data_IF_281237601493
#
_entry.id   IF_281237601493
#
_cell.length_a   1.000
_cell.length_b   1.000
_cell.length_c   1.000
_cell.angle_alpha   90.00
_cell.angle_beta   90.00
_cell.angle_gamma   90.00
#
_symmetry.space_group_name_H-M   'P 1'
#
loop_
_entity.id
_entity.type
_entity.pdbx_description
1 polymer ?
#
# COMPACT_ATOMS: atom_id res chain seq x y z
N UNK A 1 19.39 4.51 -7.80
CA UNK A 1 17.67 4.28 -7.34
C UNK A 1 17.53 5.72 -6.26
N UNK A 2 16.29 6.22 -7.48
CA UNK A 2 16.28 7.55 -6.51
C UNK A 2 14.91 8.14 -7.10
N UNK A 3 14.10 7.15 -7.37
CA UNK A 3 12.80 7.19 -8.27
C UNK A 3 11.26 6.90 -7.43
N UNK A 4 11.22 6.59 -5.66
CA UNK A 4 10.97 6.04 -4.97
C UNK A 4 10.46 7.17 -3.94
N UNK A 5 11.72 7.91 -3.74
CA UNK A 5 11.17 8.63 -2.32
C UNK A 5 10.18 10.06 -2.57
N UNK A 6 9.69 10.30 -3.93
CA UNK A 6 8.95 11.56 -4.40
C UNK A 6 7.49 11.23 -4.41
N UNK A 7 7.10 9.69 -4.73
CA UNK A 7 5.77 9.56 -4.22
C UNK A 7 5.14 9.51 -2.82
N UNK A 8 6.47 9.03 -1.99
CA UNK A 8 6.73 9.05 -0.47
C UNK A 8 6.13 10.34 0.44
N UNK A 9 6.78 11.39 -0.64
CA UNK A 9 5.89 12.83 0.23
C UNK A 9 4.34 13.48 0.03
N UNK A 10 4.07 12.16 -0.91
CA UNK A 10 2.09 12.91 -1.94
C UNK A 10 1.37 12.33 -0.53
N UNK A 11 1.41 11.58 0.27
CA UNK A 11 0.67 10.54 0.39
C UNK A 11 0.74 10.44 2.42
N UNK A 12 1.31 11.30 3.16
CA UNK A 12 0.70 11.49 4.32
C UNK A 12 2.03 11.87 4.60
N UNK A 13 1.96 13.18 5.54
CA UNK A 13 3.02 13.89 6.06
C UNK A 13 3.44 14.80 5.45
N UNK A 14 3.19 16.07 5.43
CA UNK A 14 3.73 17.38 5.64
C UNK A 14 5.45 16.78 6.43
N UNK A 15 6.58 16.25 6.02
CA UNK A 15 7.38 16.20 6.81
C UNK A 15 8.26 16.99 6.22
N UNK A 16 8.25 18.51 6.45
CA UNK A 16 10.17 19.00 6.28
C UNK A 16 10.91 18.52 6.92
N UNK A 17 11.76 17.57 6.20
CA UNK A 17 13.16 16.75 6.71
C UNK A 17 14.10 16.71 5.64
N UNK A 18 15.20 17.27 5.41
CA UNK A 18 16.04 17.26 4.97
C UNK A 18 16.98 17.22 3.96
N UNK A 19 16.92 18.47 2.97
CA UNK A 19 17.62 19.02 2.23
C UNK A 19 18.82 20.45 2.82
N UNK A 20 18.52 19.82 4.43
CA UNK A 20 19.61 20.64 5.23
C UNK A 20 21.47 19.94 5.15
N UNK A 21 21.91 19.25 4.20
CA UNK A 21 23.43 19.07 4.33
C UNK A 21 24.08 19.22 3.04
N UNK A 22 23.02 19.42 1.76
CA UNK A 22 23.97 19.80 0.93
C UNK A 22 23.98 21.09 0.24
N UNK A 23 23.07 22.08 0.89
CA UNK A 23 23.04 23.62 0.35
C UNK A 23 23.29 24.44 1.28
N UNK A 24 24.51 23.51 2.41
CA UNK A 24 25.19 24.24 4.01
C UNK A 24 25.95 25.57 3.26
N UNK A 25 26.43 25.64 2.15
CA UNK A 25 28.17 26.13 1.57
C UNK A 25 27.83 27.43 0.30
N UNK A 26 26.25 26.95 -0.14
CA UNK A 26 26.26 28.01 -1.44
C UNK A 26 25.86 29.27 -1.59
N UNK A 27 25.28 30.15 -0.64
CA UNK A 27 25.08 31.32 -0.39
C UNK A 27 24.55 31.67 0.78
N UNK A 28 25.75 32.43 1.19
CA UNK A 28 25.00 33.75 2.85
C UNK A 28 24.28 34.94 2.35
N UNK A 29 24.38 35.19 1.05
CA UNK A 29 23.82 36.27 0.64
C UNK A 29 22.56 35.98 0.00
N UNK A 30 21.70 34.85 -0.17
CA UNK A 30 20.71 34.44 -0.51
C UNK A 30 19.09 34.81 0.41
N UNK A 31 18.42 35.49 -0.02
CA UNK A 31 17.37 36.01 0.81
C UNK A 31 16.64 34.99 1.60
N UNK A 32 16.29 34.98 2.40
CA UNK A 32 15.10 34.16 3.30
C UNK A 32 13.78 33.48 2.47
N UNK A 33 13.64 34.26 1.40
CA UNK A 33 12.64 34.31 0.55
C UNK A 33 13.15 33.11 -0.40
N UNK A 34 14.15 33.50 -1.12
CA UNK A 34 15.27 32.73 -1.85
C UNK A 34 15.33 31.57 -1.71
N UNK A 35 16.11 31.04 -0.25
CA UNK A 35 15.82 29.79 0.24
C UNK A 35 14.88 28.78 0.50
N UNK A 36 13.70 29.76 0.58
CA UNK A 36 12.39 28.79 0.47
C UNK A 36 12.37 28.27 -0.30
N UNK A 37 12.30 29.10 -1.63
CA UNK A 37 11.80 28.55 -3.34
C UNK A 37 12.74 27.51 -3.78
N UNK A 38 14.06 27.79 -3.39
CA UNK A 38 14.83 27.09 -3.51
C UNK A 38 15.06 25.14 -2.63
N UNK A 39 14.13 25.40 -1.58
CA UNK A 39 14.27 24.38 -0.67
C UNK A 39 12.32 23.61 -1.11
N UNK A 40 11.67 24.23 -2.08
CA UNK A 40 10.19 23.71 -2.57
C UNK A 40 10.68 22.06 -2.31
N UNK A 41 9.99 21.57 -3.12
CA UNK A 41 10.04 19.82 -3.38
C UNK A 41 9.93 20.09 -4.96
N UNK A 42 10.65 19.35 -5.86
CA UNK A 42 10.96 19.29 -6.93
C UNK A 42 9.36 18.80 -7.38
N UNK A 43 8.22 18.24 -6.87
CA UNK A 43 6.88 17.99 -7.16
C UNK A 43 6.12 18.69 -7.16
N UNK A 44 5.23 19.03 -7.85
CA UNK A 44 3.49 19.67 -7.97
C UNK A 44 2.81 18.92 -8.01
N UNK A 45 1.61 18.79 -7.03
CA UNK A 45 0.09 17.70 -7.52
C UNK A 45 -0.42 18.55 -7.89
N UNK A 46 -1.85 18.31 -8.75
CA UNK A 46 -2.70 18.79 -8.99
C UNK A 46 -3.62 17.59 -9.11
N UNK A 47 -5.08 17.88 -8.08
CA UNK A 47 -6.36 17.06 -8.39
C UNK A 47 -7.08 17.25 -9.97
N UNK A 48 -7.21 16.53 -10.77
CA UNK A 48 -8.30 16.54 -11.82
C UNK A 48 -9.42 15.81 -11.66
N UNK A 49 -10.57 16.26 -12.44
CA UNK A 49 -11.59 15.15 -12.58
C UNK A 49 -12.21 14.52 -13.09
N UNK A 50 -11.15 14.68 -14.33
CA UNK A 50 -11.35 13.63 -15.65
C UNK A 50 -9.68 13.50 -15.91
N UNK A 51 -9.50 12.77 -17.43
CA UNK A 51 -8.09 12.19 -17.99
C UNK A 51 -7.72 13.71 -18.47
N UNK A 52 -7.22 14.23 -17.95
CA UNK A 52 -6.36 15.71 -18.79
C UNK A 52 -5.53 15.04 -18.96
N UNK A 53 -4.86 15.99 -20.43
CA UNK A 53 -3.60 15.90 -20.66
C UNK A 53 -3.16 17.53 -20.18
N UNK A 54 -1.42 16.97 -19.50
CA UNK A 54 -1.24 18.33 -19.08
C UNK A 54 -1.04 19.48 -19.57
N UNK A 55 -1.24 19.39 -21.32
CA UNK A 55 -1.14 20.42 -22.22
C UNK A 55 -2.30 21.06 -22.49
N UNK A 56 -3.36 20.73 -21.50
CA UNK A 56 -4.55 21.30 -21.55
C UNK A 56 -4.48 22.31 -20.04
N UNK A 57 -3.85 22.01 -19.37
CA UNK A 57 -3.90 22.88 -18.36
C UNK A 57 -4.09 24.90 -18.56
N UNK A 58 -4.67 25.39 -17.54
CA UNK A 58 -4.61 26.55 -17.66
C UNK A 58 -4.11 27.53 -16.62
N UNK A 59 -3.78 28.74 -16.77
CA UNK A 59 -3.07 29.97 -15.75
C UNK A 59 -4.16 29.60 -14.57
N UNK A 60 -5.22 29.37 -14.77
CA UNK A 60 -5.95 29.07 -13.10
C UNK A 60 -5.09 27.68 -12.82
N UNK A 61 -5.31 27.09 -13.33
CA UNK A 61 -5.07 25.50 -12.63
C UNK A 61 -3.54 25.81 -12.12
N UNK A 62 -2.40 26.05 -12.99
CA UNK A 62 -1.38 26.80 -12.28
C UNK A 62 -1.05 27.63 -10.95
N UNK A 63 -1.99 28.20 -11.37
CA UNK A 63 -2.44 29.19 -9.80
C UNK A 63 -2.70 28.11 -8.49
N UNK A 64 -3.90 27.58 -8.77
CA UNK A 64 -3.63 27.08 -7.90
C UNK A 64 -3.55 25.45 -7.25
N UNK A 65 -2.63 24.77 -8.49
CA UNK A 65 -1.30 24.16 -7.76
C UNK A 65 -0.55 24.92 -6.92
N UNK A 66 0.42 26.14 -7.36
CA UNK A 66 1.40 26.60 -7.05
C UNK A 66 0.64 27.49 -5.61
N UNK A 67 -0.41 27.40 -5.49
CA UNK A 67 -1.14 28.42 -4.10
C UNK A 67 -1.10 27.09 -3.14
N UNK A 68 -1.35 25.79 -3.34
CA UNK A 68 -1.78 24.26 -2.71
C UNK A 68 0.15 23.72 -2.15
N UNK A 69 1.39 24.07 -2.99
CA UNK A 69 2.68 23.90 -2.90
C UNK A 69 2.90 25.04 -1.58
N UNK A 70 2.73 26.30 -1.49
CA UNK A 70 3.01 27.67 -0.87
C UNK A 70 2.27 27.55 0.29
N UNK A 71 0.99 26.62 0.09
CA UNK A 71 -0.33 27.11 1.61
C UNK A 71 0.16 26.11 2.47
N UNK A 72 1.45 25.51 2.63
CA UNK A 72 1.85 23.98 3.20
C UNK A 72 2.16 25.31 4.85
N UNK A 73 2.21 26.24 4.92
CA UNK A 73 2.52 27.28 6.23
C UNK A 73 2.90 29.10 6.04
N UNK A 74 2.73 29.33 7.11
CA UNK A 74 2.12 30.64 7.25
C UNK A 74 3.24 31.68 6.40
N UNK A 75 4.64 31.12 6.08
CA UNK A 75 5.94 32.45 5.82
C UNK A 75 5.83 31.63 4.13
N UNK A 76 5.38 30.36 3.66
CA UNK A 76 4.77 29.87 2.36
C UNK A 76 3.62 30.89 1.52
N UNK A 77 2.24 31.03 2.32
CA UNK A 77 1.37 31.71 2.05
C UNK A 77 1.84 33.45 2.19
N UNK A 78 2.33 33.91 3.17
CA UNK A 78 3.14 35.03 2.84
C UNK A 78 3.93 35.11 1.36
N UNK A 79 4.59 34.55 1.09
CA UNK A 79 5.47 34.42 -0.07
C UNK A 79 4.68 34.35 -1.44
N UNK A 80 3.59 33.56 -1.66
CA UNK A 80 2.93 33.46 -2.33
C UNK A 80 2.22 34.98 -2.96
N UNK A 81 1.68 35.32 -1.96
CA UNK A 81 1.08 36.33 -2.21
C UNK A 81 1.78 37.82 -2.42
N UNK A 82 3.08 37.76 -2.22
CA UNK A 82 3.82 38.79 -2.90
C UNK A 82 4.90 38.59 -3.80
N UNK A 83 4.53 37.00 -4.41
CA UNK A 83 5.53 36.80 -6.04
C UNK A 83 4.41 36.85 -7.35
N UNK A 84 5.13 37.32 -8.10
CA UNK A 84 4.42 36.61 -9.46
C UNK A 84 5.04 35.68 -10.06
N UNK A 85 4.49 34.42 -10.66
CA UNK A 85 4.77 33.19 -11.56
C UNK A 85 4.79 33.71 -12.81
N UNK A 86 5.35 32.99 -13.57
CA UNK A 86 5.19 32.73 -15.20
C UNK A 86 5.66 31.37 -15.45
N UNK A 87 4.88 30.54 -15.97
CA UNK A 87 4.68 29.40 -16.56
C UNK A 87 6.31 29.18 -18.16
N UNK A 88 6.96 28.97 -17.92
CA UNK A 88 7.98 29.16 -19.15
C UNK A 88 7.95 27.87 -20.07
N UNK A 89 7.58 27.27 -19.84
CA UNK A 89 7.50 25.72 -20.35
C UNK A 89 6.61 24.36 -19.52
N UNK A 90 6.46 23.87 -20.39
CA UNK A 90 5.66 22.24 -19.79
C UNK A 90 5.68 21.14 -20.88
N UNK A 91 6.40 19.87 -20.47
CA UNK A 91 7.22 19.04 -22.04
C UNK A 91 7.36 17.84 -20.50
N UNK A 92 6.57 16.88 -21.22
CA UNK A 92 6.32 15.19 -20.80
C UNK A 92 6.56 15.80 -19.06
N UNK A 93 5.43 16.33 -18.53
CA UNK A 93 5.08 16.31 -17.11
C UNK A 93 6.14 17.34 -16.23
N UNK A 94 7.22 17.44 -17.01
CA UNK A 94 8.16 18.57 -16.58
C UNK A 94 7.61 20.11 -16.29
N UNK A 95 7.52 21.23 -15.18
CA UNK A 95 7.00 22.21 -15.65
C UNK A 95 7.83 23.35 -15.06
N UNK A 96 8.24 23.86 -16.00
CA UNK A 96 9.40 25.36 -15.48
C UNK A 96 8.78 26.53 -15.39
N UNK A 97 8.68 26.84 -13.97
CA UNK A 97 8.29 28.14 -13.42
C UNK A 97 9.37 29.52 -13.07
N UNK A 98 9.09 30.65 -13.38
CA UNK A 98 9.47 31.90 -13.50
C UNK A 98 9.67 32.48 -12.03
N UNK A 99 9.36 32.85 -11.36
CA UNK A 99 9.42 33.23 -9.74
C UNK A 99 9.48 35.05 -10.08
N UNK A 100 9.07 36.01 -9.76
CA UNK A 100 9.59 37.25 -9.59
C UNK A 100 8.63 38.20 -8.73
N UNK A 101 9.64 38.96 -8.27
CA UNK A 101 8.73 39.96 -6.93
C UNK A 101 7.89 40.56 -7.35
N UNK A 102 6.48 41.08 -6.50
CA UNK A 102 5.36 41.40 -7.12
C UNK A 102 5.82 43.13 -6.51
N UNK A 103 4.98 44.39 -7.39
CA UNK A 103 5.50 45.51 -6.67
C UNK A 103 6.68 46.21 -6.60
N UNK A 104 7.80 45.79 -7.02
CA UNK A 104 8.91 46.32 -6.64
C UNK A 104 9.34 46.21 -5.13
N UNK A 105 8.65 44.92 -4.41
CA UNK A 105 8.98 44.43 -3.20
C UNK A 105 10.37 44.18 -2.53
N UNK A 106 11.64 43.56 -3.71
CA UNK A 106 12.72 42.99 -3.51
C UNK A 106 12.70 42.33 -2.28
N UNK A 107 11.86 41.55 -2.59
CA UNK A 107 12.21 39.70 -1.42
C UNK A 107 12.78 38.75 -2.09
N UNK A 108 12.88 38.49 -3.02
CA UNK A 108 13.84 37.21 -3.82
C UNK A 108 15.04 38.40 -4.09
N UNK A 109 15.18 39.19 -4.36
CA UNK A 109 16.45 40.11 -5.11
C UNK A 109 16.57 39.65 -6.46
N UNK A 110 16.32 38.93 -7.07
CA UNK A 110 16.78 38.53 -8.38
C UNK A 110 15.61 37.64 -8.75
N UNK A 111 15.50 36.97 -10.36
CA UNK A 111 13.97 36.32 -10.64
C UNK A 111 14.71 34.73 -10.33
N UNK A 112 13.98 33.86 -10.34
CA UNK A 112 14.14 32.58 -9.70
C UNK A 112 12.84 31.54 -10.57
N UNK A 113 14.30 30.99 -11.64
CA UNK A 113 13.40 29.64 -11.93
C UNK A 113 13.40 28.13 -11.42
N UNK A 114 12.46 28.05 -11.42
CA UNK A 114 12.61 26.37 -10.97
C UNK A 114 11.91 25.60 -11.88
N UNK A 115 12.38 24.43 -11.57
CA UNK A 115 11.27 23.30 -12.41
C UNK A 115 11.08 22.18 -11.68
N UNK A 116 9.79 21.56 -11.66
CA UNK A 116 8.88 21.27 -11.16
C UNK A 116 8.38 19.84 -11.86
N UNK A 117 8.50 18.37 -11.41
CA UNK A 117 7.46 17.12 -11.95
C UNK A 117 6.15 17.76 -12.09
N UNK A 118 5.14 17.81 -12.46
CA UNK A 118 3.53 17.83 -12.04
C UNK A 118 3.12 16.35 -12.34
N UNK A 119 2.24 16.36 -11.40
CA UNK A 119 1.51 14.82 -10.49
C UNK A 119 0.26 15.25 -11.00
N UNK A 120 -0.45 14.76 -12.02
CA UNK A 120 -1.84 14.29 -12.22
C UNK A 120 -2.89 13.35 -11.52
N UNK A 121 -3.57 13.66 -10.68
CA UNK A 121 -4.46 12.68 -9.96
C UNK A 121 -5.77 12.87 -9.86
N UNK A 122 -6.58 11.55 -9.71
CA UNK A 122 -8.01 11.90 -9.79
C UNK A 122 -8.49 11.62 -8.37
N UNK A 123 -7.95 12.76 -7.40
CA UNK A 123 -8.79 11.96 -5.71
C UNK A 123 -10.18 11.60 -5.43
N UNK A 124 -11.36 12.21 -6.63
CA UNK A 124 -12.58 11.67 -6.31
C UNK A 124 -12.76 10.86 -6.46
N UNK A 125 -11.93 9.84 -7.13
CA UNK A 125 -12.22 8.31 -7.48
C UNK A 125 -11.22 7.32 -6.56
N UNK A 126 -10.95 7.52 -5.01
CA UNK A 126 -9.90 6.95 -4.77
C UNK A 126 -11.24 6.04 -3.49
N UNK A 127 -12.34 6.70 -3.42
CA UNK A 127 -13.15 5.62 -2.53
C UNK A 127 -13.54 5.12 -3.46
N UNK A 128 -14.48 4.91 -4.28
CA UNK A 128 -14.48 4.00 -5.71
C UNK A 128 -13.51 2.99 -5.78
N UNK A 129 -12.24 3.61 -6.29
CA UNK A 129 -10.89 2.69 -5.94
C UNK A 129 -10.92 1.51 -4.90
N UNK A 130 -11.01 1.87 -3.86
CA UNK A 130 -10.58 1.47 -2.82
C UNK A 130 -11.54 0.23 -2.48
N UNK A 131 -12.78 0.99 -2.90
CA UNK A 131 -14.15 0.16 -2.57
C UNK A 131 -14.21 -1.31 -3.59
N UNK A 132 -13.94 -1.22 -5.24
CA UNK A 132 -13.70 -1.98 -6.24
C UNK A 132 -12.33 -3.07 -5.68
N UNK A 133 -11.37 -2.45 -5.25
CA UNK A 133 -9.85 -3.38 -4.90
C UNK A 133 -10.00 -3.88 -3.48
N UNK A 134 -10.98 -3.41 -2.36
CA UNK A 134 -11.43 -4.30 -1.55
C UNK A 134 -12.11 -5.72 -1.77
N UNK A 135 -13.29 -5.63 -2.61
CA UNK A 135 -14.07 -6.32 -2.97
C UNK A 135 -13.23 -7.50 -3.84
N UNK A 136 -12.18 -7.06 -5.25
CA UNK A 136 -11.44 -7.76 -5.60
C UNK A 136 -10.78 -8.82 -5.12
N UNK A 137 -9.97 -7.65 -4.05
CA UNK A 137 -9.26 -9.05 -3.03
C UNK A 137 -9.62 -9.93 -2.08
N UNK A 138 -10.98 -9.37 -1.59
CA UNK A 138 -11.58 -10.51 -0.82
C UNK A 138 -11.76 -11.53 -1.49
N UNK A 139 -12.42 -11.54 -3.47
CA UNK A 139 -12.93 -12.79 -4.09
C UNK A 139 -11.75 -13.03 -4.67
N UNK A 140 -10.30 -12.37 -4.41
CA UNK A 140 -9.44 -13.74 -5.18
C UNK A 140 -8.79 -14.07 -3.93
N UNK A 141 -8.89 -14.95 -2.94
CA UNK A 141 -8.07 -15.11 -1.63
C UNK A 141 -6.82 -15.71 -2.72
N UNK A 142 -5.64 -15.10 -1.46
CA UNK A 142 -4.16 -15.84 -1.99
C UNK A 142 -4.32 -16.89 -1.29
N UNK A 143 -3.41 -18.00 -1.96
CA UNK A 143 -3.76 -19.93 -1.55
C UNK A 143 -2.10 -19.87 -1.11
N UNK A 144 -2.15 -20.40 0.03
CA UNK A 144 -1.17 -20.64 0.57
C UNK A 144 -0.72 -22.17 0.74
N UNK A 145 0.28 -22.64 -0.16
CA UNK A 145 0.34 -24.22 -1.07
C UNK A 145 1.60 -25.02 0.12
N UNK A 146 2.29 -24.09 1.19
CA UNK A 146 3.46 -24.91 1.71
C UNK A 146 3.23 -24.99 3.47
N UNK A 147 3.63 -25.43 4.40
CA UNK A 147 3.35 -25.37 5.44
C UNK A 147 4.05 -24.10 6.64
N UNK A 148 5.28 -23.49 5.98
CA UNK A 148 5.93 -22.70 6.17
C UNK A 148 6.17 -21.63 5.49
N UNK A 149 5.90 -20.24 5.53
CA UNK A 149 6.37 -18.73 4.68
C UNK A 149 6.93 -18.05 5.80
N UNK A 150 7.62 -17.55 4.86
CA UNK A 150 7.81 -16.34 5.96
C UNK A 150 7.22 -14.77 5.34
N UNK A 151 7.26 -13.64 6.28
CA UNK A 151 6.87 -12.49 5.42
C UNK A 151 7.12 -11.98 4.03
N UNK A 152 8.15 -12.25 3.50
CA UNK A 152 8.93 -11.99 2.56
C UNK A 152 8.16 -12.74 1.46
N UNK A 153 8.01 -14.29 1.43
CA UNK A 153 7.42 -15.22 0.52
C UNK A 153 6.18 -14.67 0.12
N UNK A 154 5.43 -14.44 1.39
CA UNK A 154 3.71 -14.13 0.96
C UNK A 154 3.70 -12.69 0.29
N UNK A 155 4.43 -11.84 0.70
CA UNK A 155 4.04 -10.35 0.20
C UNK A 155 4.85 -10.58 -1.57
N UNK A 156 5.86 -11.48 -1.90
CA UNK A 156 6.51 -12.03 -3.38
C UNK A 156 4.98 -12.61 -3.92
N UNK A 157 4.16 -13.29 -3.36
CA UNK A 157 2.70 -14.26 -3.74
C UNK A 157 1.79 -12.96 -4.46
N UNK A 158 1.83 -12.08 -3.31
CA UNK A 158 0.41 -11.05 -3.36
C UNK A 158 0.86 -10.07 -4.73
N UNK A 159 2.25 -9.70 -4.47
CA UNK A 159 2.67 -8.78 -5.35
C UNK A 159 2.77 -9.47 -7.11
N UNK A 160 3.31 -10.90 -6.79
CA UNK A 160 3.02 -12.09 -8.44
C UNK A 160 1.46 -12.18 -8.97
N UNK A 161 0.17 -12.27 -7.61
CA UNK A 161 -1.04 -12.43 -8.21
C UNK A 161 -1.89 -11.20 -8.36
N UNK A 162 -1.35 -9.82 -7.88
CA UNK A 162 -2.33 -8.75 -7.38
C UNK A 162 -1.78 -7.22 -8.52
N UNK A 163 -0.72 -7.17 -8.58
CA UNK A 163 0.74 -6.32 -9.00
C UNK A 163 0.24 -5.92 -10.31
N UNK A 164 0.08 -6.80 -11.28
CA UNK A 164 -0.30 -5.92 -12.70
C UNK A 164 -1.87 -5.65 -12.79
N UNK A 165 -3.07 -6.11 -11.78
CA UNK A 165 -4.45 -5.47 -11.70
C UNK A 165 -4.21 -4.31 -11.14
N UNK A 166 -3.63 -3.81 -9.96
CA UNK A 166 -3.77 -2.90 -9.21
C UNK A 166 -2.98 -1.70 -9.76
N UNK A 167 -1.95 -2.13 -10.68
CA UNK A 167 -1.28 -1.07 -11.50
C UNK A 167 -2.14 -0.57 -12.53
N UNK A 168 -2.75 -0.95 -13.11
CA UNK A 168 -3.49 -1.07 -13.99
C UNK A 168 -4.78 -0.43 -13.55
N UNK A 169 -5.43 -0.51 -12.60
CA UNK A 169 -6.36 -0.05 -12.35
C UNK A 169 -6.06 1.38 -11.74
N UNK A 170 -4.76 1.31 -11.24
CA UNK A 170 -4.96 2.51 -10.10
C UNK A 170 -4.74 3.51 -11.14
N UNK A 171 -3.52 3.66 -12.42
CA UNK A 171 -3.43 3.98 -13.59
C UNK A 171 -3.91 4.41 -14.58
N UNK A 172 -5.67 3.62 -14.53
CA UNK A 172 -6.60 3.84 -14.75
C UNK A 172 -7.56 4.99 -14.25
N UNK A 173 -7.90 4.90 -13.39
CA UNK A 173 -8.58 5.60 -12.22
C UNK A 173 -7.96 6.82 -11.59
N UNK A 174 -6.79 6.64 -11.19
CA UNK A 174 -6.30 7.54 -10.13
C UNK A 174 -5.68 8.33 -10.84
N UNK A 175 -4.20 7.45 -11.84
CA UNK A 175 -3.02 8.47 -12.16
C UNK A 175 -2.87 8.84 -13.58
N UNK A 176 -2.78 10.26 -13.52
CA UNK A 176 -2.74 9.93 -15.27
C UNK A 176 -1.41 10.30 -16.00
N UNK A 177 -0.64 9.96 -15.42
CA UNK A 177 1.20 10.77 -16.18
C UNK A 177 1.81 9.38 -15.70
N UNK A 178 1.44 8.51 -16.64
CA UNK A 178 2.63 7.05 -17.24
C UNK A 178 2.87 6.79 -16.19
N UNK A 179 2.56 7.09 -14.75
CA UNK A 179 3.06 5.91 -13.93
C UNK A 179 2.30 4.74 -13.82
N UNK A 180 3.41 3.63 -14.12
CA UNK A 180 2.50 2.02 -13.84
C UNK A 180 3.11 0.93 -12.57
N UNK A 181 3.82 1.53 -11.75
CA UNK A 181 4.13 0.56 -10.91
C UNK A 181 3.86 1.11 -9.57
N UNK A 182 2.00 1.16 -8.87
CA UNK A 182 1.47 1.50 -7.65
C UNK A 182 1.80 0.58 -6.79
N UNK A 183 1.79 -0.52 -7.01
CA UNK A 183 1.76 -1.64 -6.13
C UNK A 183 3.44 -1.59 -5.35
N UNK A 184 4.34 -1.02 -5.45
CA UNK A 184 6.13 -0.57 -5.02
C UNK A 184 5.55 0.61 -3.72
N UNK A 185 4.78 0.63 -3.68
CA UNK A 185 3.80 1.93 -2.67
C UNK A 185 2.98 1.57 -1.57
N UNK A 186 2.72 -0.02 -1.82
CA UNK A 186 1.84 -0.96 -0.98
C UNK A 186 2.58 -1.30 0.13
N UNK A 187 2.63 -0.75 1.43
CA UNK A 187 3.33 -1.30 2.65
C UNK A 187 2.54 -2.44 3.02
N UNK A 188 2.95 -3.72 3.81
CA UNK A 188 2.82 -5.06 4.55
C UNK A 188 2.89 -4.71 5.91
N UNK A 189 1.58 -4.99 6.51
CA UNK A 189 1.43 -5.41 7.80
C UNK A 189 2.02 -6.65 8.41
N UNK A 190 2.53 -6.66 9.38
CA UNK A 190 3.14 -8.20 9.87
C UNK A 190 1.73 -9.22 9.90
N UNK A 191 1.50 -10.32 9.10
CA UNK A 191 0.64 -11.42 9.12
C UNK A 191 0.23 -11.80 9.86
N UNK A 192 -0.49 -11.72 11.12
CA UNK A 192 -1.27 -12.26 11.89
C UNK A 192 -2.29 -13.57 11.57
N UNK A 193 -1.81 -14.52 12.51
CA UNK A 193 -2.80 -15.63 11.94
C UNK A 193 -4.54 -15.21 12.09
N UNK A 194 -5.17 -14.78 13.27
CA UNK A 194 -6.52 -14.49 13.17
C UNK A 194 -7.35 -13.39 12.86
N UNK A 195 -6.29 -12.14 12.85
CA UNK A 195 -6.45 -10.64 12.29
C UNK A 195 -6.50 -10.63 11.08
N UNK A 196 -7.64 -9.83 10.57
CA UNK A 196 -7.93 -9.19 9.05
C UNK A 196 -6.47 -8.74 8.21
N UNK A 197 -6.28 -8.78 7.20
CA UNK A 197 -5.24 -9.20 6.62
C UNK A 197 -5.24 -7.83 5.74
N UNK A 198 -4.02 -6.77 6.45
CA UNK A 198 -4.27 -5.35 5.45
C UNK A 198 -2.72 -5.27 4.69
N UNK A 199 -3.28 -4.68 3.65
CA UNK A 199 -2.17 -4.19 2.71
C UNK A 199 -2.21 -2.23 3.25
N UNK A 200 -1.11 -1.73 3.65
CA UNK A 200 -0.99 -0.88 3.80
C UNK A 200 -0.69 0.65 2.87
N UNK A 201 -1.67 1.62 2.05
CA UNK A 201 -1.79 1.73 0.60
C UNK A 201 -2.15 3.87 1.56
N UNK A 202 -0.55 4.23 1.98
CA UNK A 202 -0.55 5.45 2.26
C UNK A 202 -0.73 6.24 1.16
N UNK A 203 -0.56 5.98 0.17
CA UNK A 203 -0.76 6.76 -1.40
C UNK A 203 -2.80 7.15 -1.41
N UNK A 204 -3.50 6.05 -1.16
CA UNK A 204 -4.51 6.14 -1.29
C UNK A 204 -5.12 6.83 0.29
N UNK A 205 -4.66 7.79 0.93
CA UNK A 205 -4.72 8.36 1.70
C UNK A 205 -4.75 7.44 3.23
N UNK A 206 -4.05 6.48 3.70
CA UNK A 206 -3.62 5.92 4.72
C UNK A 206 -4.75 5.00 4.76
N UNK A 207 -4.71 4.17 3.47
CA UNK A 207 -6.09 3.17 3.22
C UNK A 207 -5.46 1.78 3.70
N UNK A 208 -6.20 0.95 4.54
CA UNK A 208 -5.43 -0.32 4.70
C UNK A 208 -6.88 -0.93 3.50
N UNK A 209 -6.21 -1.66 3.00
CA UNK A 209 -6.80 -2.57 1.74
C UNK A 209 -6.89 -4.00 2.24
N UNK A 210 -8.33 -4.58 2.49
CA UNK A 210 -8.61 -5.88 3.16
C UNK A 210 -8.18 -6.84 2.06
N UNK A 211 -7.50 -8.31 2.13
CA UNK A 211 -7.13 -9.21 1.37
C UNK A 211 -7.64 -10.49 2.42
N UNK A 212 -7.89 -11.59 1.29
CA UNK A 212 -8.29 -13.05 2.51
C UNK A 212 -7.16 -13.83 1.82
N UNK A 213 -6.35 -14.72 2.71
CA UNK A 213 -6.07 -15.56 3.11
C UNK A 213 -6.15 -16.84 2.83
N UNK A 214 -6.34 -18.07 2.30
CA UNK A 214 -6.69 -19.47 2.21
C UNK A 214 -5.59 -20.60 2.40
N UNK A 215 -5.90 -21.46 2.88
CA UNK A 215 -5.02 -22.47 2.88
C UNK A 215 -5.63 -23.76 1.83
N UNK A 216 -4.29 -24.26 1.06
CA UNK A 216 -4.73 -25.58 0.59
C UNK A 216 -4.84 -26.40 1.13
N UNK A 217 -5.66 -27.36 1.02
CA UNK A 217 -5.93 -28.79 1.85
C UNK A 217 -5.83 -29.49 0.60
N UNK A 218 -5.24 -29.36 -0.52
CA UNK A 218 -5.47 -30.57 -1.30
C UNK A 218 -4.55 -31.76 -0.89
N UNK A 219 -3.74 -31.18 0.09
CA UNK A 219 -2.35 -32.48 0.02
C UNK A 219 -2.37 -33.07 0.97
N UNK A 220 -3.54 -32.31 1.94
CA UNK A 220 -3.59 -33.46 3.33
C UNK A 220 -4.18 -34.76 3.22
N UNK A 221 -3.52 -35.86 4.10
CA UNK A 221 -3.80 -37.13 4.12
C UNK A 221 -4.07 -38.06 2.87
N UNK A 222 -2.95 -37.32 1.67
CA UNK A 222 -2.48 -38.44 0.79
C UNK A 222 -1.58 -39.18 1.39
N UNK A 223 -0.60 -39.45 2.03
CA UNK A 223 -0.22 -40.03 2.46
C UNK A 223 -0.64 -41.40 3.38
N UNK A 224 -0.50 -42.75 3.89
CA UNK A 224 -0.49 -43.55 4.79
C UNK A 224 -0.55 -43.44 6.23
N UNK A 225 0.77 -42.66 6.51
CA UNK A 225 1.07 -42.62 7.49
C UNK A 225 0.57 -41.20 7.82
N UNK A 226 0.17 -40.10 7.01
CA UNK A 226 -0.59 -39.27 7.75
C UNK A 226 -1.84 -39.34 8.31
N UNK A 227 -2.36 -39.84 8.32
CA UNK A 227 -3.67 -40.47 8.79
C UNK A 227 -3.55 -40.73 10.02
N UNK A 228 -2.65 -40.46 10.85
CA UNK A 228 -2.94 -40.97 12.69
C UNK A 228 -2.26 -39.92 13.25
N UNK A 229 -3.36 -39.60 14.83
CA UNK A 229 -2.94 -38.78 15.67
C UNK A 229 -3.15 -39.62 16.96
N UNK A 230 -2.38 -38.71 18.35
CA UNK A 230 -2.18 -39.16 19.63
C UNK A 230 -3.85 -38.58 19.98
N UNK A 231 -4.68 -39.49 20.77
CA UNK A 231 -5.81 -40.00 21.40
C UNK A 231 -5.57 -38.93 22.72
N UNK A 232 -6.38 -38.27 23.37
CA UNK A 232 -6.65 -38.27 24.57
C UNK A 232 -7.96 -38.15 25.13
N UNK A 233 -8.24 -38.28 26.51
CA UNK A 233 -9.34 -38.32 27.27
C UNK A 233 -9.84 -36.92 27.00
N UNK A 234 -8.94 -35.78 27.54
CA UNK A 234 -9.10 -34.56 27.65
C UNK A 234 -9.16 -33.97 26.11
N UNK A 235 -10.28 -33.01 25.91
CA UNK A 235 -11.20 -32.44 24.61
C UNK A 235 -9.92 -31.87 24.38
N UNK A 236 -9.20 -30.48 25.24
CA UNK A 236 -8.43 -29.51 24.78
C UNK A 236 -6.64 -29.89 24.64
N UNK A 237 -6.91 -31.56 24.89
CA UNK A 237 -5.43 -32.34 24.45
C UNK A 237 -5.77 -32.39 23.33
N UNK A 238 -6.64 -32.87 23.13
CA UNK A 238 -7.06 -33.71 21.83
C UNK A 238 -7.24 -32.79 20.50
N UNK A 239 -7.98 -31.66 20.84
CA UNK A 239 -8.34 -30.01 19.84
C UNK A 239 -6.94 -30.29 19.22
N UNK A 240 -5.85 -29.62 20.37
CA UNK A 240 -4.28 -29.75 20.40
C UNK A 240 -3.58 -30.15 19.64
N UNK A 241 -3.59 -31.97 19.63
CA UNK A 241 -3.15 -32.53 18.58
C UNK A 241 -4.22 -32.90 17.09
N UNK A 242 -5.06 -32.55 17.06
CA UNK A 242 -5.54 -32.28 16.31
C UNK A 242 -4.96 -31.14 15.04
N UNK A 243 -5.06 -29.73 15.85
CA UNK A 243 -4.33 -29.20 15.14
C UNK A 243 -2.85 -28.85 15.03
N UNK A 244 -2.38 -29.46 15.76
CA UNK A 244 -0.87 -29.73 15.39
C UNK A 244 -0.66 -30.42 14.23
N UNK A 245 -1.55 -31.65 13.88
CA UNK A 245 -1.82 -32.23 12.96
C UNK A 245 -2.25 -31.86 11.54
N UNK A 246 -2.70 -30.82 11.22
CA UNK A 246 -3.20 -29.96 10.32
C UNK A 246 -1.91 -28.65 10.33
N UNK A 247 -1.61 -28.08 11.12
CA UNK A 247 -0.93 -27.33 10.68
C UNK A 247 1.09 -28.28 10.25
N UNK A 248 1.14 -29.13 10.43
CA UNK A 248 2.19 -29.90 9.65
C UNK A 248 1.97 -29.80 8.35
N UNK A 249 0.73 -29.76 7.59
CA UNK A 249 0.17 -29.68 6.38
C UNK A 249 -0.21 -28.44 5.75
N UNK A 250 -0.62 -27.32 6.84
CA UNK A 250 -0.52 -26.16 6.35
C UNK A 250 -0.13 -24.74 7.14
N UNK A 251 -0.09 -23.34 6.68
CA UNK A 251 0.76 -22.30 6.93
C UNK A 251 -0.14 -22.04 8.29
N UNK A 252 -0.34 -22.13 9.76
CA UNK A 252 -0.56 -21.51 10.92
C UNK A 252 0.94 -20.79 11.57
N UNK A 253 0.87 -19.46 11.82
CA UNK A 253 1.98 -18.64 12.69
C UNK A 253 1.29 -18.68 13.88
N UNK A 254 2.47 -19.26 15.05
CA UNK A 254 2.44 -19.17 16.52
C UNK A 254 0.77 -19.72 17.11
N UNK A 255 0.24 -19.35 18.27
CA UNK A 255 -0.44 -19.95 19.75
C UNK A 255 -1.99 -20.10 18.97
N UNK A 256 -2.65 -20.91 17.96
CA UNK A 256 -3.93 -20.49 18.13
C UNK A 256 -4.67 -21.28 19.12
N UNK A 257 -5.58 -20.60 19.67
CA UNK A 257 -6.30 -20.90 20.69
C UNK A 257 -7.64 -21.39 20.70
N UNK A 258 -8.30 -20.98 19.78
CA UNK A 258 -9.32 -21.52 18.99
C UNK A 258 -9.92 -21.80 18.15
N UNK A 259 -9.54 -23.60 18.70
CA UNK A 259 -9.65 -24.26 17.51
C UNK A 259 -10.77 -25.00 16.53
N UNK A 260 -12.21 -24.22 17.10
CA UNK A 260 -13.19 -24.55 16.78
C UNK A 260 -13.42 -23.64 15.31
N UNK A 261 -13.01 -22.21 15.26
CA UNK A 261 -12.64 -21.75 14.47
C UNK A 261 -11.76 -22.84 12.63
N UNK A 262 -10.96 -23.22 13.37
CA UNK A 262 -9.94 -24.10 12.19
C UNK A 262 -10.91 -25.48 11.76
N UNK A 263 -11.16 -26.09 12.46
CA UNK A 263 -11.96 -27.80 12.41
C UNK A 263 -13.01 -28.02 13.37
N UNK A 264 -14.03 -28.95 12.85
CA UNK A 264 -15.60 -29.22 13.74
C UNK A 264 -15.13 -30.60 13.93
N UNK A 265 -15.10 -31.36 14.93
CA UNK A 265 -15.42 -32.96 15.26
C UNK A 265 -16.99 -33.18 15.03
N UNK A 266 -17.03 -33.89 13.68
CA UNK A 266 -17.97 -34.44 13.26
C UNK A 266 -18.55 -35.91 13.78
N UNK A 267 -17.52 -36.80 14.40
CA UNK A 267 -17.89 -38.16 14.88
C UNK A 267 -16.32 -38.79 15.48
N UNK A 268 -16.92 -39.00 16.87
CA UNK A 268 -15.30 -40.37 17.51
C UNK A 268 -15.64 -41.28 17.34
N UNK A 269 -14.92 -42.65 16.57
CA UNK A 269 -15.16 -43.88 16.72
C UNK A 269 -14.38 -44.40 17.90
N UNK A 270 -14.14 -45.62 18.15
CA UNK A 270 -13.24 -46.72 18.93
C UNK A 270 -11.93 -46.14 18.60
N UNK A 271 -11.47 -46.10 17.01
CA UNK A 271 -10.53 -45.76 16.45
C UNK A 271 -9.85 -45.13 15.84
N UNK A 272 -11.29 -43.94 15.16
CA UNK A 272 -11.09 -42.90 14.67
C UNK A 272 -11.66 -41.83 14.44
N UNK A 273 -11.49 -40.33 14.53
CA UNK A 273 -12.45 -39.54 14.40
C UNK A 273 -12.36 -38.45 13.14
N UNK A 274 -13.59 -38.19 12.99
CA UNK A 274 -13.65 -37.51 11.33
C UNK A 274 -13.91 -36.11 11.90
N UNK A 275 -13.16 -35.19 11.06
CA UNK A 275 -12.89 -34.02 10.73
C UNK A 275 -13.54 -33.21 9.58
N UNK A 276 -14.00 -32.15 10.00
CA UNK A 276 -14.62 -31.29 8.35
C UNK A 276 -13.61 -29.64 9.18
N UNK A 277 -12.97 -29.74 7.89
CA UNK A 277 -11.84 -28.40 7.65
C UNK A 277 -12.96 -26.60 7.54
N UNK A 278 -12.54 -25.83 8.22
CA UNK A 278 -13.15 -24.79 8.37
C UNK A 278 -12.56 -24.01 6.57
N UNK A 279 -14.22 -23.81 5.95
CA UNK A 279 -14.10 -23.60 4.35
C UNK A 279 -14.13 -21.39 4.78
N UNK A 280 -13.87 -21.28 6.19
CA UNK A 280 -13.31 -19.77 5.97
C UNK A 280 -11.60 -20.34 5.81
N UNK A 281 -10.99 -20.67 6.22
CA UNK A 281 -9.75 -21.18 6.27
C UNK A 281 -8.85 -21.94 5.27
N UNK A 282 -9.92 -22.73 4.40
CA UNK A 282 -9.39 -23.89 3.37
C UNK A 282 -10.17 -23.20 2.34
N UNK A 283 -9.47 -23.63 0.95
CA UNK A 283 -10.22 -23.79 -0.10
C UNK A 283 -10.76 -24.87 -0.54
N UNK A 284 -10.54 -25.97 -0.20
CA UNK A 284 -11.41 -27.23 -0.14
C UNK A 284 -11.58 -27.64 1.14
N UNK A 285 -12.86 -27.27 1.97
CA UNK A 285 -13.56 -27.64 2.94
C UNK A 285 -13.51 -29.10 3.20
N UNK A 286 -13.07 -30.06 3.51
CA UNK A 286 -12.99 -31.57 3.20
C UNK A 286 -12.72 -31.85 4.58
N UNK A 287 -13.74 -33.31 4.83
CA UNK A 287 -14.00 -34.33 5.47
C UNK A 287 -12.78 -35.18 5.54
N UNK A 288 -11.84 -35.16 7.13
CA UNK A 288 -10.73 -35.67 6.89
C UNK A 288 -11.21 -37.02 8.09
N UNK A 289 -10.84 -38.31 7.71
CA UNK A 289 -10.93 -39.47 8.75
C UNK A 289 -9.34 -39.55 9.35
N UNK A 290 -8.87 -39.67 10.62
CA UNK A 290 -7.75 -39.64 11.44
C UNK A 290 -7.95 -40.90 12.45
N UNK A 291 -7.03 -41.75 12.19
CA UNK A 291 -7.04 -43.21 12.47
C UNK A 291 -6.19 -42.98 14.25
N UNK A 292 -6.63 -43.53 15.67
CA UNK A 292 -5.58 -43.41 16.63
C UNK A 292 -4.01 -44.17 16.57
N UNK A 293 -3.85 -43.32 17.30
CA UNK A 293 -1.97 -44.38 17.07
C UNK A 293 -2.28 -44.52 18.64
N UNK A 294 -2.22 -46.08 18.58
CA UNK A 294 -2.55 -47.09 20.35
C UNK A 294 -1.18 -46.62 21.33
#
# INVERSE_FOLDING_TARGET
MKKLLSVWLSLSLAVSAGVTSTLKNENKYASKYTRYLLAMDDFLYHRVENKMDIKNLTNENFEEILKEAFYVDDFGKELFNNITFEVLKIEDGELTILFKDKNNLKLLNENIILKFNLVLFNYDKINDFIYVMNNFLKNNPLILTKSNYIQLEVEDLLKSKFKKIFDRYSSSVLFLDNINEFWEFIDFEELENENPKYLNASFLNDTKLDFKLLRDSQSFGNEGFDKYINFSVNENIFKREIFNWIKKHSFFKENVKNYDDIFTIEEIRKNKVTISLSDKLFTVPKLITLNKIK
#
